data_IF_028777944448
#
_entry.id   IF_028777944448
#
_cell.length_a   1.000
_cell.length_b   1.000
_cell.length_c   1.000
_cell.angle_alpha   90.00
_cell.angle_beta   90.00
_cell.angle_gamma   90.00
#
_symmetry.space_group_name_H-M   'P 1'
#
loop_
_entity.id
_entity.type
_entity.pdbx_description
1 polymer ?
#
# COMPACT_ATOMS: atom_id res chain seq x y z
N UNK A 1 -0.02 -15.52 -4.63
CA UNK A 1 1.58 -15.50 -5.42
C UNK A 1 0.72 -14.67 -6.96
N UNK A 2 1.51 -13.45 -6.65
CA UNK A 2 1.23 -13.07 -8.11
C UNK A 2 2.57 -13.06 -9.17
N UNK A 3 2.94 -13.88 -8.98
CA UNK A 3 4.37 -13.84 -9.56
C UNK A 3 4.49 -14.16 -11.45
N UNK A 4 3.29 -14.79 -11.75
CA UNK A 4 3.42 -15.32 -12.47
C UNK A 4 3.05 -13.82 -14.19
N UNK A 5 3.50 -14.02 -15.30
CA UNK A 5 3.22 -12.61 -16.35
C UNK A 5 1.41 -12.19 -16.60
N UNK A 6 1.15 -13.17 -15.78
CA UNK A 6 -0.30 -12.88 -16.50
C UNK A 6 -0.92 -11.83 -15.69
N UNK A 7 -0.79 -11.91 -14.32
CA UNK A 7 -0.94 -10.69 -13.22
C UNK A 7 -0.25 -9.06 -14.05
N UNK A 8 0.57 -9.16 -14.70
CA UNK A 8 0.72 -7.72 -15.28
C UNK A 8 0.35 -7.57 -16.19
N UNK A 9 -0.63 -8.18 -16.95
CA UNK A 9 -1.54 -7.29 -17.84
C UNK A 9 -2.69 -6.83 -17.37
N UNK A 10 -3.53 -4.84 -17.93
CA UNK A 10 -3.86 -4.42 -17.12
C UNK A 10 -5.29 -5.15 -17.11
N UNK A 11 -5.48 -6.04 -17.73
CA UNK A 11 -7.03 -6.70 -17.63
C UNK A 11 -7.34 -7.67 -16.72
N UNK A 12 -5.90 -7.99 -15.94
CA UNK A 12 -5.87 -8.67 -14.20
C UNK A 12 -5.98 -7.81 -13.19
N UNK A 13 -4.56 -6.82 -14.09
CA UNK A 13 -4.76 -6.03 -12.66
C UNK A 13 -5.62 -4.97 -12.27
N UNK A 14 -6.29 -4.89 -13.48
CA UNK A 14 -7.50 -3.95 -13.42
C UNK A 14 -9.41 -4.44 -12.59
N UNK A 15 -8.70 -5.87 -11.96
CA UNK A 15 -9.57 -6.57 -11.21
C UNK A 15 -9.87 -6.14 -10.04
N UNK A 16 -8.25 -5.78 -9.34
CA UNK A 16 -8.20 -6.23 -8.38
C UNK A 16 -8.65 -4.63 -7.48
N UNK A 17 -9.13 -4.72 -6.37
CA UNK A 17 -9.41 -3.74 -5.49
C UNK A 17 -8.50 -2.48 -5.59
N UNK A 18 -8.91 -1.56 -5.91
CA UNK A 18 -8.23 0.02 -5.97
C UNK A 18 -7.12 -0.11 -4.69
N UNK A 19 -6.88 -0.17 -3.62
CA UNK A 19 -6.29 -0.55 -2.74
C UNK A 19 -4.82 -1.19 -3.08
N UNK A 20 -5.35 -2.39 -3.16
CA UNK A 20 -4.41 -3.01 -3.72
C UNK A 20 -3.56 -2.83 -4.93
N UNK A 21 -4.07 -2.15 -6.38
CA UNK A 21 -3.78 -1.84 -7.24
C UNK A 21 -2.60 -0.70 -7.00
N UNK A 22 -2.88 0.24 -5.87
CA UNK A 22 -2.11 1.28 -5.25
C UNK A 22 -0.82 0.88 -5.37
N UNK A 23 -0.32 -0.21 -4.55
CA UNK A 23 0.51 -0.49 -3.95
C UNK A 23 1.46 -1.57 -4.83
N UNK A 24 0.61 -1.75 -6.22
CA UNK A 24 1.47 -2.58 -6.54
C UNK A 24 2.26 -2.05 -7.87
N UNK A 25 3.52 -2.04 -7.60
CA UNK A 25 4.01 -1.32 -8.17
C UNK A 25 4.67 -1.86 -10.10
N UNK A 26 4.24 -1.72 -10.95
CA UNK A 26 5.41 -2.12 -12.25
C UNK A 26 6.30 -2.95 -11.79
N UNK A 27 7.17 -2.32 -11.36
CA UNK A 27 8.73 -3.23 -11.51
C UNK A 27 8.60 -4.20 -10.48
N UNK A 28 7.36 -4.31 -9.47
CA UNK A 28 7.09 -6.03 -8.56
C UNK A 28 6.14 -6.75 -9.40
N UNK A 29 5.52 -7.06 -10.60
CA UNK A 29 4.89 -7.64 -11.56
C UNK A 29 6.30 -8.21 -12.37
N UNK A 30 6.09 -9.46 -12.87
CA UNK A 30 6.87 -10.35 -13.03
C UNK A 30 8.28 -10.65 -12.98
N UNK A 31 8.49 -10.54 -11.35
CA UNK A 31 9.93 -11.16 -10.83
C UNK A 31 10.32 -12.59 -11.11
N UNK A 32 11.34 -13.28 -11.44
CA UNK A 32 11.82 -14.37 -11.37
C UNK A 32 11.77 -14.95 -9.71
N UNK A 33 11.98 -16.02 -9.52
CA UNK A 33 11.38 -16.36 -7.82
C UNK A 33 12.85 -16.09 -6.86
N UNK A 34 13.79 -16.03 -7.64
CA UNK A 34 15.07 -15.11 -6.84
C UNK A 34 14.94 -13.54 -6.72
N UNK A 35 14.69 -13.28 -7.49
CA UNK A 35 13.83 -11.82 -6.97
C UNK A 35 12.69 -11.25 -6.07
N UNK A 36 11.42 -12.60 -6.22
CA UNK A 36 11.00 -12.41 -5.42
C UNK A 36 11.35 -13.04 -3.91
N UNK A 37 12.06 -13.48 -4.06
CA UNK A 37 12.60 -14.38 -2.39
C UNK A 37 13.57 -12.92 -1.79
N UNK A 38 14.40 -12.49 -2.40
CA UNK A 38 15.13 -11.17 -1.97
C UNK A 38 14.36 -10.02 -1.66
N UNK A 39 12.90 -9.56 -2.51
CA UNK A 39 12.27 -9.19 -2.18
C UNK A 39 11.75 -9.38 -0.92
N UNK A 40 10.84 -10.36 -0.93
CA UNK A 40 10.42 -10.75 0.35
C UNK A 40 10.99 -10.13 1.83
N UNK A 41 12.27 -11.12 1.43
CA UNK A 41 13.42 -11.15 2.44
C UNK A 41 13.21 -9.57 3.24
N UNK A 42 13.91 -8.88 2.32
CA UNK A 42 13.76 -7.60 2.57
C UNK A 42 12.99 -6.43 3.43
N UNK A 43 11.89 -6.78 2.32
CA UNK A 43 10.55 -6.65 3.44
C UNK A 43 10.05 -6.77 4.19
N UNK A 44 10.31 -7.82 4.86
CA UNK A 44 9.63 -8.97 5.82
C UNK A 44 10.99 -8.36 7.31
N UNK A 45 12.10 -8.00 7.06
CA UNK A 45 13.46 -7.43 8.16
C UNK A 45 12.55 -5.81 7.84
N UNK A 46 12.09 -5.36 6.86
CA UNK A 46 11.69 -3.69 6.99
C UNK A 46 10.41 -3.73 7.91
N UNK A 47 9.49 -4.68 7.83
CA UNK A 47 8.00 -4.51 8.31
C UNK A 47 8.08 -5.13 10.05
N UNK A 48 9.14 -6.02 10.24
CA UNK A 48 9.21 -6.29 11.42
C UNK A 48 10.26 -5.33 12.23
N UNK A 49 10.48 -3.94 12.31
CA UNK A 49 10.92 -3.55 13.07
C UNK A 49 10.31 -2.50 14.46
N UNK A 50 10.28 -2.76 15.34
CA UNK A 50 9.68 -2.31 16.28
C UNK A 50 8.77 -1.03 15.95
N UNK A 51 7.15 -1.30 15.40
CA UNK A 51 6.52 -0.19 15.21
C UNK A 51 5.50 0.41 16.11
N UNK A 52 5.82 1.77 16.38
CA UNK A 52 5.29 2.47 17.87
C UNK A 52 3.91 2.92 17.35
N UNK A 53 3.20 3.50 18.56
CA UNK A 53 1.85 4.13 17.86
C UNK A 53 2.33 5.67 17.79
N UNK A 54 3.17 6.29 18.54
CA UNK A 54 3.64 7.44 17.40
C UNK A 54 4.45 7.61 16.30
N UNK A 55 4.55 6.72 15.89
CA UNK A 55 4.66 6.61 14.25
C UNK A 55 3.64 6.18 13.27
N UNK A 56 2.56 5.79 13.95
CA UNK A 56 1.48 5.98 13.05
C UNK A 56 0.40 7.63 13.74
N UNK A 57 1.17 8.49 14.53
CA UNK A 57 -0.13 9.66 14.99
C UNK A 57 -0.06 10.65 13.58
N UNK A 58 -0.69 11.24 13.02
CA UNK A 58 -1.05 12.03 12.27
C UNK A 58 -0.69 11.40 10.76
N UNK A 59 -0.89 10.08 10.30
CA UNK A 59 -0.49 9.43 9.16
C UNK A 59 -1.85 8.27 8.98
N UNK A 60 -2.26 7.25 9.95
CA UNK A 60 -2.91 6.24 10.00
C UNK A 60 -4.13 6.43 11.25
N UNK A 61 -3.41 6.94 11.88
CA UNK A 61 -3.93 7.49 13.20
C UNK A 61 -4.17 8.93 13.57
N UNK A 62 -5.47 9.13 13.59
CA UNK A 62 -5.79 10.54 14.11
C UNK A 62 -6.36 10.88 15.75
N UNK A 63 -5.89 12.08 16.38
CA UNK A 63 -5.98 12.89 17.75
C UNK A 63 -7.18 13.51 17.52
N UNK A 64 -8.19 13.79 18.88
CA UNK A 64 -9.23 14.48 18.72
C UNK A 64 -8.64 15.92 18.33
N UNK A 65 -7.85 16.28 18.34
CA UNK A 65 -6.95 17.87 18.46
C UNK A 65 -6.63 17.43 17.17
N UNK A 66 -6.23 16.45 15.97
CA UNK A 66 -5.81 16.81 14.74
C UNK A 66 -7.18 16.93 13.92
N UNK A 67 -8.41 16.57 14.65
CA UNK A 67 -9.49 16.52 13.99
C UNK A 67 -10.00 18.05 12.96
N UNK A 68 -9.59 18.89 14.43
CA UNK A 68 -9.80 20.74 14.16
C UNK A 68 -8.89 20.87 13.01
N UNK A 69 -7.53 21.00 13.13
CA UNK A 69 -6.73 21.40 12.14
C UNK A 69 -6.79 20.97 10.79
N UNK A 70 -5.90 21.53 9.81
CA UNK A 70 -5.96 21.16 8.19
C UNK A 70 -6.13 19.76 7.84
N UNK A 71 -5.72 18.80 8.61
CA UNK A 71 -5.69 17.17 8.09
C UNK A 71 -7.08 16.81 6.86
N UNK A 72 -8.19 17.20 7.51
CA UNK A 72 -9.39 17.13 6.64
C UNK A 72 -9.21 17.77 5.12
N UNK A 73 -8.34 18.42 5.10
CA UNK A 73 -8.07 18.65 3.47
C UNK A 73 -6.96 17.92 2.99
N UNK A 74 -6.08 16.95 3.34
CA UNK A 74 -5.45 16.13 3.21
C UNK A 74 -5.81 14.45 2.64
N UNK A 75 -7.60 14.12 3.60
CA UNK A 75 -7.95 13.06 3.00
C UNK A 75 -9.35 13.57 2.48
N UNK A 76 -10.07 14.70 1.97
CA UNK A 76 -10.82 15.34 1.16
C UNK A 76 -10.21 14.61 -0.37
N UNK A 77 -9.27 14.44 -0.89
CA UNK A 77 -8.75 13.44 -1.77
C UNK A 77 -9.05 11.92 -1.82
N UNK A 78 -9.04 11.19 -0.76
CA UNK A 78 -9.27 9.85 -0.29
C UNK A 78 -10.20 9.13 -0.14
N UNK A 79 -11.55 10.36 -0.21
CA UNK A 79 -12.78 10.21 0.06
C UNK A 79 -13.69 10.23 -1.56
N UNK A 80 -12.85 9.39 -2.24
CA UNK A 80 -14.15 8.72 -3.23
C UNK A 80 -15.61 8.41 -3.13
N UNK A 81 -16.66 8.69 -3.12
CA UNK A 81 -17.89 8.40 -2.70
C UNK A 81 -18.19 7.18 -3.88
N UNK A 82 -18.50 6.53 -3.70
CA UNK A 82 -19.30 4.64 -3.84
C UNK A 82 -20.36 5.19 -4.12
N UNK A 83 -21.04 5.67 -5.18
CA UNK A 83 -22.23 5.49 -5.31
C UNK A 83 -22.89 3.92 -5.33
#
# INVERSE_FOLDING_TARGET
MMIRVRFSRNDKRGKLPRWIQEYLEPTSTNLSIDETAQVARRWLTLMAQPFTKEDQLGVSLLNEEMLEQSAIKRFESVVEYVD
#
